data_IF_446154138187
#
_entry.id   IF_446154138187
#
_cell.length_a   1.000
_cell.length_b   1.000
_cell.length_c   1.000
_cell.angle_alpha   90.00
_cell.angle_beta   90.00
_cell.angle_gamma   90.00
#
_symmetry.space_group_name_H-M   'P 1'
#
loop_
_entity.id
_entity.type
_entity.pdbx_description
1 polymer ?
#
# COMPACT_ATOMS: atom_id res chain seq x y z
N UNK A 1 4.07 -13.28 18.85
CA UNK A 1 2.72 -12.91 17.68
C UNK A 1 3.03 -13.12 16.39
N UNK A 2 2.22 -13.49 15.75
CA UNK A 2 2.43 -13.05 13.96
C UNK A 2 1.05 -12.03 13.58
N UNK A 3 1.55 -11.66 12.53
CA UNK A 3 0.42 -10.58 11.84
C UNK A 3 0.22 -11.15 10.52
N UNK A 4 -0.95 -11.38 10.02
CA UNK A 4 -1.27 -11.72 8.73
C UNK A 4 -1.30 -10.80 7.99
N UNK A 5 -0.01 -10.46 6.83
CA UNK A 5 -0.14 -9.61 5.63
C UNK A 5 -0.49 -10.53 4.46
N UNK A 6 -1.61 -9.77 3.59
CA UNK A 6 -2.00 -10.46 2.64
C UNK A 6 -1.78 -10.10 1.27
N UNK A 7 -1.05 -10.19 0.33
CA UNK A 7 -0.64 -9.90 -0.74
C UNK A 7 -1.31 -9.93 -1.98
N UNK A 8 -2.03 -9.10 -2.82
CA UNK A 8 -2.44 -9.65 -4.41
C UNK A 8 -1.39 -9.37 -5.40
N UNK A 9 -1.27 -9.23 -6.69
CA UNK A 9 -0.80 -9.29 -7.65
C UNK A 9 -1.60 -9.65 -8.88
N UNK A 10 -1.95 -8.84 -9.44
CA UNK A 10 -2.85 -8.43 -10.26
C UNK A 10 -2.06 -8.10 -11.94
N UNK A 11 -1.69 -9.02 -12.74
CA UNK A 11 -1.06 -8.56 -14.21
C UNK A 11 -1.80 -8.06 -15.01
N UNK A 12 -3.07 -8.58 -14.74
CA UNK A 12 -3.62 -7.88 -16.02
C UNK A 12 -3.48 -6.31 -15.78
N UNK A 13 -4.37 -5.93 -14.54
CA UNK A 13 -4.15 -4.33 -14.25
C UNK A 13 -2.91 -3.74 -13.63
N UNK A 14 -1.77 -4.81 -13.40
CA UNK A 14 -0.74 -4.21 -13.62
C UNK A 14 -0.13 -3.51 -11.80
N UNK A 15 -0.91 -3.89 -10.95
CA UNK A 15 -0.71 -3.57 -9.62
C UNK A 15 -0.56 -4.75 -8.44
N UNK A 16 0.07 -4.44 -7.54
CA UNK A 16 0.20 -5.18 -6.64
C UNK A 16 -0.71 -4.14 -5.52
N UNK A 17 -1.50 -5.27 -4.26
CA UNK A 17 -1.95 -4.61 -3.17
C UNK A 17 -1.59 -5.54 -1.97
N UNK A 18 -1.21 -4.86 -0.73
CA UNK A 18 -0.89 -5.68 0.11
C UNK A 18 -2.29 -4.91 1.58
N UNK A 19 -2.60 -5.90 2.05
CA UNK A 19 -3.26 -5.82 2.98
C UNK A 19 -2.52 -6.04 4.30
N UNK A 20 -2.77 -5.14 5.73
CA UNK A 20 -2.36 -5.45 7.10
C UNK A 20 -3.40 -5.50 7.59
N UNK A 21 -4.70 -5.46 7.51
CA UNK A 21 -6.07 -5.30 8.12
C UNK A 21 -7.47 -5.39 7.37
N UNK A 22 -8.38 -5.94 7.85
CA UNK A 22 -9.21 -6.02 7.00
C UNK A 22 -10.27 -5.60 7.44
N UNK A 23 -9.88 -4.21 8.42
CA UNK A 23 -10.99 -3.08 8.52
C UNK A 23 -11.64 -2.52 7.46
N UNK A 24 -12.48 -1.95 7.25
CA UNK A 24 -13.21 -1.30 6.53
C UNK A 24 -12.10 0.45 6.31
N UNK A 25 -12.09 0.52 5.37
CA UNK A 25 -11.08 2.28 5.11
C UNK A 25 -11.35 2.26 4.08
N UNK A 26 -10.51 3.44 3.48
CA UNK A 26 -10.20 4.32 2.06
C UNK A 26 -9.15 4.41 2.02
N UNK A 27 -9.36 4.77 0.53
CA UNK A 27 -8.14 5.20 -0.16
C UNK A 27 -7.40 6.38 -0.16
N UNK A 28 -6.15 6.67 -0.05
CA UNK A 28 -5.42 8.27 0.15
C UNK A 28 -3.98 8.03 -1.03
N UNK A 29 -4.25 8.94 -1.59
CA UNK A 29 -3.37 9.32 -2.44
C UNK A 29 -1.81 9.62 -1.71
N UNK A 30 -0.51 9.19 -2.28
CA UNK A 30 0.56 9.84 -1.57
C UNK A 30 0.98 10.76 -2.12
N UNK A 31 2.64 10.83 -2.20
CA UNK A 31 3.23 11.59 -2.36
C UNK A 31 3.60 11.25 -4.10
N UNK A 32 3.59 9.74 -4.34
CA UNK A 32 3.91 9.25 -5.03
C UNK A 32 2.66 8.64 -5.70
N UNK A 33 2.24 9.13 -7.37
CA UNK A 33 1.00 8.53 -7.63
C UNK A 33 0.66 7.35 -8.35
N UNK A 34 2.36 6.83 -8.12
CA UNK A 34 2.20 5.03 -8.10
C UNK A 34 2.11 4.06 -7.38
N UNK A 35 1.48 5.15 -5.87
CA UNK A 35 1.53 4.16 -4.47
C UNK A 35 0.01 4.62 -4.22
N UNK A 36 -0.80 4.39 -3.53
CA UNK A 36 -2.08 4.64 -3.03
C UNK A 36 -1.96 3.79 -1.26
N UNK A 37 -2.21 4.73 -0.34
CA UNK A 37 -2.35 3.84 1.12
C UNK A 37 -3.62 3.83 1.17
N UNK A 38 -4.41 2.72 1.95
CA UNK A 38 -5.63 2.42 2.46
C UNK A 38 -5.35 2.87 4.10
N UNK A 39 -5.91 3.54 4.76
CA UNK A 39 -6.64 3.86 6.01
C UNK A 39 -7.89 3.94 6.66
N UNK A 40 -7.74 3.71 7.93
CA UNK A 40 -9.02 4.00 8.14
C UNK A 40 -9.77 5.51 9.21
N UNK A 41 -10.60 5.77 9.34
CA UNK A 41 -11.19 6.65 9.77
C UNK A 41 -10.09 7.45 10.53
N UNK A 42 -9.23 6.76 11.46
CA UNK A 42 -8.54 7.69 12.71
C UNK A 42 -6.88 8.03 11.76
N UNK A 43 -6.65 7.13 10.30
CA UNK A 43 -5.70 7.35 9.39
C UNK A 43 -4.77 6.56 9.67
N UNK A 44 -5.01 5.42 10.60
CA UNK A 44 -4.42 4.46 10.41
C UNK A 44 -4.47 3.21 9.03
N UNK A 45 -2.59 3.24 9.12
CA UNK A 45 -2.62 2.12 7.82
C UNK A 45 -3.24 1.05 7.47
N UNK A 46 -3.69 0.44 6.88
CA UNK A 46 -4.40 -0.91 6.92
C UNK A 46 -4.07 -1.35 5.84
N UNK A 47 -3.02 -0.68 4.61
CA UNK A 47 -2.64 -1.47 3.69
C UNK A 47 -2.08 -0.62 2.31
N UNK A 48 -1.43 -0.91 1.48
CA UNK A 48 -1.58 0.26 0.27
C UNK A 48 -1.30 -0.81 -1.21
N UNK A 49 -1.49 -0.12 -1.94
CA UNK A 49 -1.64 -0.79 -3.52
C UNK A 49 -0.46 -0.19 -4.54
N UNK A 50 0.05 -0.55 -5.18
CA UNK A 50 1.65 -0.06 -6.02
C UNK A 50 0.85 -0.14 -7.10
N UNK A 51 0.74 0.80 -8.23
CA UNK A 51 -0.02 0.69 -9.54
C UNK A 51 1.66 0.35 -10.65
N UNK A 52 1.08 0.15 -11.67
CA UNK A 52 2.18 -0.13 -12.70
C UNK A 52 3.37 -0.72 -12.19
N UNK A 53 3.74 -1.68 -11.50
CA UNK A 53 4.46 -3.06 -10.30
C UNK A 53 5.45 -2.92 -12.02
N UNK A 54 5.07 -3.50 -13.20
CA UNK A 54 5.72 -3.72 -13.96
C UNK A 54 7.12 -2.75 -14.59
N UNK A 55 6.98 -1.40 -14.42
CA UNK A 55 7.63 -0.55 -14.54
C UNK A 55 8.80 0.07 -13.03
N UNK A 56 8.86 -1.01 -12.35
CA UNK A 56 9.40 -1.09 -11.28
C UNK A 56 10.63 -2.30 -11.92
N UNK A 57 11.87 -1.95 -11.06
CA UNK A 57 13.17 -2.75 -11.65
C UNK A 57 13.99 -2.30 -10.61
N UNK A 58 15.33 -3.16 -10.67
CA UNK A 58 16.29 -3.31 -10.22
C UNK A 58 16.93 -1.68 -9.69
N UNK A 59 17.26 -1.32 -11.36
CA UNK A 59 17.68 0.29 -11.81
C UNK A 59 16.62 1.49 -11.21
N UNK A 60 15.48 1.42 -11.24
CA UNK A 60 14.13 2.36 -11.48
C UNK A 60 13.64 1.51 -10.36
N UNK A 61 14.00 1.74 -8.82
CA UNK A 61 12.96 1.14 -7.93
C UNK A 61 12.23 2.00 -7.57
N UNK A 62 10.63 1.82 -6.61
CA UNK A 62 9.65 2.09 -6.49
C UNK A 62 10.36 2.92 -5.07
N UNK A 63 9.91 4.08 -4.41
CA UNK A 63 10.46 4.41 -3.09
C UNK A 63 9.37 4.68 -2.72
N UNK A 64 8.84 4.47 -0.91
CA UNK A 64 7.74 4.92 -0.67
C UNK A 64 8.00 4.87 0.81
N UNK A 65 7.07 6.02 1.59
CA UNK A 65 7.17 6.32 2.89
C UNK A 65 6.03 6.38 2.98
N UNK A 66 5.84 4.81 4.33
CA UNK A 66 4.59 4.55 4.83
C UNK A 66 4.73 5.34 6.36
N UNK A 67 3.65 6.30 6.53
CA UNK A 67 3.88 6.89 8.06
C UNK A 67 2.46 6.27 8.70
N UNK A 68 2.67 6.05 9.84
CA UNK A 68 1.56 5.85 10.75
C UNK A 68 1.04 6.83 11.37
N UNK A 69 -0.34 6.85 11.94
CA UNK A 69 -0.46 8.09 12.57
C UNK A 69 -0.16 7.03 14.25
N UNK A 70 -0.07 8.06 15.44
CA UNK A 70 -0.40 7.65 16.46
C UNK A 70 1.02 6.88 17.40
N UNK A 71 1.42 7.47 16.58
CA UNK A 71 3.06 6.42 17.07
C UNK A 71 3.21 7.21 17.90
N UNK A 72 3.84 6.96 18.43
CA UNK A 72 3.79 7.20 19.10
C UNK A 72 4.76 7.22 20.12
#
# INVERSE_FOLDING_TARGET
MSQRVTIWFDAEGDFLEVLFSEQPGYMRETANDAVMERVDEAGNLLGFSILQVSQISKETPLLAELTTSGVE
#
